data_IF_328395172884
#
_entry.id   IF_328395172884
#
_cell.length_a   1.000
_cell.length_b   1.000
_cell.length_c   1.000
_cell.angle_alpha   90.00
_cell.angle_beta   90.00
_cell.angle_gamma   90.00
#
_symmetry.space_group_name_H-M   'P 1'
#
loop_
_entity.id
_entity.type
_entity.pdbx_description
1 polymer ?
#
# COMPACT_ATOMS: atom_id res chain seq x y z
N UNK A 1 3.65 6.05 -9.83
CA UNK A 1 2.79 4.44 -9.45
C UNK A 1 1.92 4.51 -8.51
N UNK A 2 1.02 3.26 -9.25
CA UNK A 2 -0.55 2.89 -8.20
C UNK A 2 -0.33 1.54 -7.81
N UNK A 3 -1.13 1.61 -6.86
CA UNK A 3 -0.95 0.41 -6.27
C UNK A 3 -2.59 0.00 -5.81
N UNK A 4 -3.22 -1.49 -6.01
CA UNK A 4 -4.28 -1.43 -5.21
C UNK A 4 -4.47 -2.01 -3.81
N UNK A 5 -5.13 -2.04 -2.83
CA UNK A 5 -5.16 -1.95 -1.74
C UNK A 5 -5.92 -3.43 -1.59
N UNK A 6 -5.56 -4.78 -1.17
CA UNK A 6 -6.46 -6.30 -1.14
C UNK A 6 -6.36 -6.99 0.41
N UNK A 7 -7.43 -6.50 0.54
CA UNK A 7 -7.66 -6.74 2.53
C UNK A 7 -9.09 -6.40 2.72
N UNK A 8 -8.62 -6.11 4.11
CA UNK A 8 -10.08 -5.50 5.09
C UNK A 8 -10.33 -4.12 4.93
N UNK A 9 -11.35 -3.28 5.06
CA UNK A 9 -11.47 -1.86 4.97
C UNK A 9 -11.32 -1.45 6.52
N UNK A 10 -10.38 -0.78 6.55
CA UNK A 10 -10.04 -0.65 7.89
C UNK A 10 -11.19 0.49 8.25
N UNK A 11 -11.79 0.59 9.62
CA UNK A 11 -13.09 1.34 10.48
C UNK A 11 -12.52 2.95 10.86
N UNK A 12 -11.43 3.40 10.08
CA UNK A 12 -10.80 4.50 10.42
C UNK A 12 -10.33 4.51 8.62
N UNK A 13 -10.94 5.47 7.73
CA UNK A 13 -10.99 5.71 6.52
C UNK A 13 -9.52 5.79 5.89
N UNK A 14 -8.77 5.50 6.42
CA UNK A 14 -7.26 5.18 5.96
C UNK A 14 -7.09 3.69 4.40
N UNK A 15 -7.54 2.86 4.39
CA UNK A 15 -7.65 1.94 3.46
C UNK A 15 -9.16 0.97 2.93
N UNK A 16 -9.54 1.18 1.40
CA UNK A 16 -10.14 0.77 1.19
C UNK A 16 -10.30 -0.74 -0.08
N UNK A 17 -10.62 -1.72 0.59
CA UNK A 17 -10.38 -3.23 -0.30
C UNK A 17 -11.11 -2.93 -1.68
N UNK A 18 -10.26 -3.08 -2.34
CA UNK A 18 -9.71 -3.23 -3.87
C UNK A 18 -10.13 -1.77 -4.71
N UNK A 19 -9.48 -0.76 -3.93
CA UNK A 19 -9.22 0.34 -4.10
C UNK A 19 -7.90 1.03 -4.82
N UNK A 20 -7.61 1.40 -6.00
CA UNK A 20 -6.38 1.94 -6.53
C UNK A 20 -6.06 3.04 -5.66
N UNK A 21 -4.85 3.25 -4.99
CA UNK A 21 -4.02 4.50 -4.57
C UNK A 21 -2.63 4.68 -5.27
N UNK A 22 -2.85 6.09 -5.26
CA UNK A 22 -1.41 7.04 -6.09
C UNK A 22 -0.33 6.61 -4.38
N UNK A 23 0.76 6.08 -5.09
CA UNK A 23 2.12 6.01 -4.38
C UNK A 23 3.07 7.27 -5.05
N UNK A 24 3.38 7.46 -4.75
CA UNK A 24 4.49 9.11 -4.37
C UNK A 24 5.59 8.70 -4.03
N UNK A 25 6.18 7.89 -3.39
CA UNK A 25 7.56 7.55 -3.12
C UNK A 25 7.79 6.06 -2.11
N UNK A 26 9.27 6.07 -2.48
CA UNK A 26 9.08 4.65 -1.43
C UNK A 26 10.21 5.12 -0.73
N UNK A 27 10.20 4.68 0.31
CA UNK A 27 11.18 4.95 1.72
C UNK A 27 11.19 4.13 2.90
N UNK A 28 12.93 3.49 2.93
CA UNK A 28 13.14 2.81 4.28
C UNK A 28 12.28 1.03 3.82
N UNK A 29 11.49 0.75 2.85
CA UNK A 29 10.89 -0.52 2.08
C UNK A 29 9.79 -0.16 2.93
N UNK A 30 9.09 0.62 2.79
CA UNK A 30 7.60 1.61 2.79
C UNK A 30 7.04 2.49 1.80
N UNK A 31 5.87 2.68 1.49
CA UNK A 31 5.38 2.96 0.25
C UNK A 31 4.72 4.25 0.79
N UNK A 32 5.12 5.51 0.37
CA UNK A 32 4.14 6.69 0.95
C UNK A 32 3.16 6.71 -0.35
N UNK A 33 1.70 6.57 0.40
CA UNK A 33 0.68 6.54 -0.16
C UNK A 33 -0.59 7.30 0.11
N UNK A 34 -1.02 8.15 -0.56
CA UNK A 34 -1.76 8.36 -0.56
C UNK A 34 -3.06 8.15 -0.49
N UNK A 35 -4.00 7.96 0.85
CA UNK A 35 -4.97 7.41 1.75
C UNK A 35 -6.23 7.97 1.57
N UNK A 36 -7.09 7.48 1.64
CA UNK A 36 -8.56 7.84 2.00
C UNK A 36 -9.15 8.97 2.51
N UNK A 37 -7.49 9.29 3.42
CA UNK A 37 -7.67 10.96 4.14
C UNK A 37 -7.26 11.78 3.06
N UNK A 38 -6.76 11.12 1.87
CA UNK A 38 -6.19 12.31 1.08
C UNK A 38 -5.25 13.00 1.58
N UNK A 39 -4.11 12.45 2.56
CA UNK A 39 -2.88 12.83 2.61
C UNK A 39 -1.80 11.88 2.58
N UNK A 40 -0.65 11.83 2.54
CA UNK A 40 -0.03 10.79 2.20
C UNK A 40 0.66 10.20 3.57
N UNK A 41 0.73 8.77 3.85
CA UNK A 41 1.50 8.40 5.14
C UNK A 41 2.26 7.11 4.18
N UNK A 42 3.05 6.81 4.95
CA UNK A 42 3.96 5.58 5.04
C UNK A 42 3.35 4.07 5.38
N UNK A 43 2.78 3.01 4.27
CA UNK A 43 2.55 2.06 4.40
C UNK A 43 3.79 1.18 4.12
N UNK A 44 3.90 0.06 5.17
CA UNK A 44 4.69 -1.05 4.37
C UNK A 44 4.27 -1.48 3.39
N UNK A 45 5.42 -1.84 2.64
CA UNK A 45 4.99 -2.61 1.20
C UNK A 45 4.79 -4.18 1.01
N UNK A 46 4.89 -4.93 2.64
CA UNK A 46 4.76 -6.42 2.35
C UNK A 46 3.10 -6.15 3.22
N UNK A 47 2.88 -5.80 3.89
CA UNK A 47 2.01 -5.79 5.31
C UNK A 47 1.20 -4.46 5.41
N UNK A 48 0.57 -3.76 4.25
CA UNK A 48 -0.23 -2.37 4.63
C UNK A 48 -0.83 -2.14 5.82
N UNK A 49 -1.43 -3.11 5.99
CA UNK A 49 -2.60 -3.15 7.49
C UNK A 49 -2.37 -3.90 8.52
N UNK A 50 -0.97 -4.00 8.83
CA UNK A 50 -0.12 -4.87 9.88
C UNK A 50 -0.23 -4.07 11.24
N UNK A 51 -1.16 -3.85 11.71
CA UNK A 51 -1.47 -3.51 13.58
C UNK A 51 -1.44 -4.55 13.83
N UNK A 52 -2.31 -4.96 14.98
CA UNK A 52 -2.74 -6.28 16.21
C UNK A 52 -2.69 -7.60 15.29
N UNK A 53 -3.46 -7.82 14.48
CA UNK A 53 -4.09 -8.97 14.21
C UNK A 53 -3.14 -8.74 12.33
N UNK A 54 -2.37 -9.53 12.38
CA UNK A 54 -1.03 -10.27 11.47
C UNK A 54 -2.31 -11.22 10.28
N UNK A 55 -3.84 -11.46 10.98
CA UNK A 55 -4.07 -12.06 9.35
C UNK A 55 -4.88 -11.40 9.01
N UNK A 56 -5.18 -10.09 9.11
CA UNK A 56 -5.78 -8.65 8.59
C UNK A 56 -5.21 -7.95 8.06
N UNK A 57 -3.48 -8.14 7.67
CA UNK A 57 -2.33 -7.30 7.31
C UNK A 57 -3.02 -6.45 5.95
N UNK A 58 -3.60 -7.26 4.77
CA UNK A 58 -4.19 -7.02 3.93
C UNK A 58 -2.82 -6.86 2.74
N UNK A 59 -2.35 -6.73 1.22
CA UNK A 59 -1.83 -6.58 0.45
C UNK A 59 -1.73 -5.82 -0.34
N UNK A 60 -0.36 -5.50 -1.18
CA UNK A 60 -0.67 -4.09 -2.44
C UNK A 60 -0.42 -5.19 -3.45
N UNK A 61 -1.33 -4.94 -3.98
CA UNK A 61 -1.17 -5.35 -5.91
C UNK A 61 -0.64 -4.36 -7.32
N UNK A 62 0.16 -4.60 -7.34
CA UNK A 62 0.83 -3.26 -8.08
C UNK A 62 -0.27 -3.22 -9.45
N UNK A 63 -0.58 -1.56 -9.99
CA UNK A 63 -1.10 -1.03 -11.17
C UNK A 63 -0.36 -0.92 -12.09
N UNK A 64 0.73 0.01 -11.15
CA UNK A 64 1.28 0.96 -12.43
C UNK A 64 2.92 0.86 -11.35
N UNK A 65 3.40 0.42 -11.95
CA UNK A 65 5.35 0.69 -11.28
C UNK A 65 5.95 1.82 -12.36
N UNK A 66 7.00 1.90 -11.82
CA UNK A 66 8.04 3.03 -12.41
C UNK A 66 8.90 2.59 -13.68
N UNK A 67 10.20 2.52 -14.25
CA UNK A 67 10.61 2.36 -15.04
C UNK A 67 11.48 1.39 -14.76
N UNK A 68 12.27 1.56 -13.44
CA UNK A 68 12.90 0.94 -12.71
C UNK A 68 11.79 -0.48 -12.15
N UNK A 69 10.96 -0.66 -11.94
CA UNK A 69 10.15 -1.52 -11.38
C UNK A 69 10.21 -1.75 -9.82
N UNK A 70 10.29 -0.63 -9.14
CA UNK A 70 10.53 -0.55 -7.63
C UNK A 70 9.43 -0.86 -6.58
N UNK A 71 8.75 -1.03 -7.35
CA UNK A 71 7.40 -1.90 -6.08
C UNK A 71 7.42 -3.33 -6.15
N UNK A 72 7.33 -3.52 -7.88
CA UNK A 72 8.23 -5.21 -8.18
C UNK A 72 9.25 -5.49 -7.11
N UNK A 73 9.83 -5.04 -6.71
CA UNK A 73 11.15 -5.22 -6.37
C UNK A 73 11.31 -5.44 -4.68
N UNK A 74 10.21 -4.70 -4.35
CA UNK A 74 9.68 -4.37 -3.03
C UNK A 74 8.66 -5.59 -2.40
N UNK A 75 7.63 -5.35 -3.24
CA UNK A 75 6.50 -6.03 -3.10
C UNK A 75 6.82 -7.85 -3.24
N UNK A 76 7.11 -8.02 -3.95
CA UNK A 76 7.33 -9.42 -4.73
C UNK A 76 9.19 -9.78 -4.33
N UNK A 77 9.53 -9.17 -3.75
CA UNK A 77 10.93 -9.52 -3.27
C UNK A 77 11.13 -10.62 -2.25
#
# INVERSE_FOLDING_TARGET
>A
MKVRYIGKSFGVESLTDGKIYECIGIEDGMLRIIDDSQEDYLYSAIKPASLENMDLCGKWEIVEDNENKDLEKLINS
#
